data_IF_012855461028
#
_entry.id   IF_012855461028
#
_cell.length_a   1.000
_cell.length_b   1.000
_cell.length_c   1.000
_cell.angle_alpha   90.00
_cell.angle_beta   90.00
_cell.angle_gamma   90.00
#
_symmetry.space_group_name_H-M   'P 1'
#
loop_
_entity.id
_entity.type
_entity.pdbx_description
1 polymer ?
#
# COMPACT_ATOMS: atom_id res chain seq x y z
N UNK A 1 42.66 -1.59 70.74
CA UNK A 1 43.17 -2.83 70.56
C UNK A 1 42.27 -3.23 69.71
N UNK A 2 42.92 -2.97 68.35
CA UNK A 2 42.32 -3.05 67.13
C UNK A 2 42.33 -4.36 66.95
N UNK A 3 41.16 -5.28 66.65
CA UNK A 3 41.16 -6.35 65.84
C UNK A 3 40.85 -6.48 64.50
N UNK A 4 41.52 -7.39 63.96
CA UNK A 4 41.68 -7.16 62.82
C UNK A 4 40.82 -7.88 61.71
N UNK A 5 40.25 -7.38 60.75
CA UNK A 5 39.98 -8.11 59.82
C UNK A 5 40.50 -8.77 58.83
N UNK A 6 40.07 -10.24 59.08
CA UNK A 6 41.16 -10.95 58.04
C UNK A 6 40.55 -11.41 56.68
N UNK A 7 40.71 -10.59 55.85
CA UNK A 7 40.42 -10.89 54.36
C UNK A 7 40.12 -12.43 53.88
N UNK A 8 39.31 -13.08 52.96
CA UNK A 8 39.30 -13.93 52.46
C UNK A 8 40.04 -14.43 51.61
N UNK A 9 41.35 -15.07 51.90
CA UNK A 9 42.18 -15.39 50.98
C UNK A 9 43.07 -16.62 51.74
N UNK A 10 42.96 -18.00 51.33
CA UNK A 10 43.49 -19.00 51.38
C UNK A 10 44.73 -19.05 51.30
N UNK A 11 45.29 -18.29 50.21
CA UNK A 11 46.96 -18.27 49.62
C UNK A 11 47.86 -17.18 50.34
N UNK A 12 47.28 -16.39 51.31
CA UNK A 12 47.92 -15.13 51.99
C UNK A 12 47.97 -15.92 53.16
N UNK A 13 48.46 -16.66 53.90
CA UNK A 13 48.39 -17.75 54.98
C UNK A 13 50.07 -17.06 55.36
N UNK A 14 50.37 -16.41 56.84
CA UNK A 14 51.75 -15.33 57.06
C UNK A 14 52.80 -16.24 57.08
N UNK A 15 52.91 -17.53 56.71
CA UNK A 15 53.79 -18.48 56.11
C UNK A 15 54.90 -18.05 54.86
N UNK A 16 55.80 -17.78 54.85
CA UNK A 16 57.17 -17.10 54.51
C UNK A 16 56.42 -15.83 53.85
N UNK A 17 55.83 -15.04 54.19
CA UNK A 17 55.22 -13.71 53.79
C UNK A 17 56.68 -12.52 54.02
N UNK A 18 56.75 -12.22 52.78
CA UNK A 18 58.28 -11.37 53.02
C UNK A 18 57.56 -9.61 52.46
N UNK A 19 56.16 -9.90 52.48
CA UNK A 19 55.75 -7.79 51.72
C UNK A 19 54.44 -8.02 53.13
N UNK A 20 54.21 -6.91 53.63
CA UNK A 20 53.19 -6.44 54.52
C UNK A 20 52.85 -5.02 53.49
N UNK A 21 51.70 -5.41 53.41
CA UNK A 21 50.69 -4.25 53.04
C UNK A 21 49.56 -3.46 54.19
N UNK A 22 49.43 -2.70 54.34
CA UNK A 22 48.84 -1.51 55.64
C UNK A 22 48.16 -0.50 54.86
N UNK A 23 46.66 -1.41 54.88
CA UNK A 23 45.72 -0.74 54.33
C UNK A 23 44.30 -0.55 54.76
N UNK A 24 43.59 0.71 55.21
CA UNK A 24 42.59 0.84 56.24
C UNK A 24 42.42 0.17 57.46
N UNK A 25 43.89 -0.07 58.24
CA UNK A 25 43.48 -0.86 59.80
C UNK A 25 44.12 -2.26 59.08
N UNK A 26 43.60 -2.60 57.92
CA UNK A 26 43.96 -4.27 57.46
C UNK A 26 45.58 -4.46 57.14
N UNK A 27 46.17 -5.64 57.46
CA UNK A 27 47.24 -5.60 57.32
C UNK A 27 47.15 -7.27 56.21
N UNK A 28 47.55 -7.05 55.19
CA UNK A 28 47.51 -7.77 54.05
C UNK A 28 49.37 -8.78 54.25
N UNK A 29 49.59 -10.04 54.35
CA UNK A 29 50.61 -10.70 54.08
C UNK A 29 50.47 -11.32 52.21
N UNK A 30 51.73 -10.78 52.31
CA UNK A 30 52.21 -11.77 50.47
C UNK A 30 53.65 -11.56 50.24
N UNK A 31 53.84 -12.18 49.06
CA UNK A 31 55.02 -12.93 48.82
C UNK A 31 55.89 -11.58 47.69
N UNK A 32 57.04 -11.33 48.03
CA UNK A 32 57.78 -10.10 46.67
C UNK A 32 57.70 -10.66 45.68
N UNK A 33 58.13 -12.12 45.76
CA UNK A 33 58.40 -12.98 44.17
C UNK A 33 56.72 -12.89 43.61
N UNK A 34 56.16 -12.94 43.90
CA UNK A 34 54.73 -13.27 43.17
C UNK A 34 54.33 -11.63 42.63
N UNK A 35 54.18 -10.39 43.67
CA UNK A 35 53.79 -9.56 43.60
C UNK A 35 54.45 -8.43 42.46
N UNK A 36 56.05 -8.72 42.92
CA UNK A 36 56.99 -8.14 41.43
C UNK A 36 57.02 -8.61 40.12
N UNK A 37 56.66 -10.02 40.10
CA UNK A 37 56.51 -10.43 38.93
C UNK A 37 55.31 -10.30 38.10
N UNK A 38 54.42 -9.63 38.59
CA UNK A 38 52.98 -9.46 38.22
C UNK A 38 52.54 -7.66 38.29
N UNK A 39 53.52 -7.17 38.77
CA UNK A 39 53.75 -5.68 38.66
C UNK A 39 54.67 -5.07 38.89
N UNK A 40 55.70 -4.45 38.13
CA UNK A 40 56.55 -3.22 38.24
C UNK A 40 56.70 -2.28 39.25
N UNK A 41 55.37 -1.81 39.43
CA UNK A 41 54.99 -1.00 40.52
C UNK A 41 55.16 -1.35 41.85
N UNK A 42 54.48 -2.30 42.25
CA UNK A 42 55.20 -3.44 43.06
C UNK A 42 56.15 -3.69 43.31
N UNK A 43 57.03 -3.88 42.15
CA UNK A 43 58.80 -4.35 42.67
C UNK A 43 58.93 -2.86 42.64
N UNK A 44 59.00 -2.24 41.94
CA UNK A 44 59.62 -0.54 43.08
C UNK A 44 59.66 -0.23 43.95
N UNK A 45 58.32 -0.67 44.67
CA UNK A 45 57.50 0.01 46.01
C UNK A 45 58.17 -1.05 46.68
N UNK A 46 58.17 -2.30 46.45
CA UNK A 46 59.00 -3.36 47.67
C UNK A 46 60.57 -3.38 47.53
N UNK A 47 60.89 -2.42 46.57
CA UNK A 47 62.57 -2.51 46.54
C UNK A 47 62.63 -0.58 47.41
N UNK A 48 61.83 0.15 47.90
CA UNK A 48 61.57 1.25 48.39
C UNK A 48 61.04 1.65 49.55
N UNK A 49 60.36 0.24 50.15
CA UNK A 49 59.90 0.17 51.19
C UNK A 49 60.68 -0.47 52.46
N UNK A 50 59.73 -0.16 53.92
CA UNK A 50 60.69 -0.01 55.02
C UNK A 50 61.31 -1.31 54.99
N UNK A 51 62.52 -1.99 55.33
CA UNK A 51 62.95 -3.20 55.74
C UNK A 51 62.23 -3.40 57.54
N UNK A 52 61.66 -3.91 57.76
CA UNK A 52 61.29 -4.43 59.37
C UNK A 52 61.33 -5.73 59.57
N UNK A 53 62.12 -6.67 60.17
CA UNK A 53 62.29 -7.95 60.78
C UNK A 53 62.21 -9.14 59.56
N UNK A 54 62.99 -8.54 58.71
CA UNK A 54 63.42 -9.66 56.91
C UNK A 54 61.92 -8.86 56.37
N UNK A 55 61.06 -8.42 56.58
CA UNK A 55 59.67 -7.76 55.85
C UNK A 55 59.84 -6.90 55.39
N UNK A 56 59.11 -6.33 53.56
CA UNK A 56 58.99 -5.26 53.32
C UNK A 56 57.58 -4.97 53.92
N UNK A 57 57.75 -3.27 54.17
CA UNK A 57 56.24 -3.24 54.70
C UNK A 57 55.99 -1.73 53.84
N UNK A 58 54.83 -1.30 53.47
CA UNK A 58 54.32 -0.96 52.97
C UNK A 58 53.13 -0.18 53.62
N UNK A 59 52.64 1.19 53.10
CA UNK A 59 51.19 1.83 53.35
C UNK A 59 50.66 1.86 52.06
N UNK A 60 49.40 1.36 52.11
CA UNK A 60 48.51 2.22 50.86
C UNK A 60 47.44 2.90 51.63
N UNK A 61 47.32 4.18 50.75
CA UNK A 61 45.98 5.14 51.32
C UNK A 61 45.29 5.78 50.45
N UNK A 62 45.39 4.77 48.88
CA UNK A 62 44.78 5.52 47.55
C UNK A 62 43.07 4.80 47.39
N UNK A 63 43.22 3.18 47.76
CA UNK A 63 42.40 2.37 47.45
C UNK A 63 41.93 1.98 48.93
N UNK A 64 40.72 1.20 48.93
CA UNK A 64 40.41 0.90 50.49
C UNK A 64 40.74 -1.08 50.29
N UNK A 65 40.58 -1.43 51.55
CA UNK A 65 41.17 -2.75 51.84
C UNK A 65 40.56 -4.00 50.69
N UNK A 66 39.19 -3.94 50.57
CA UNK A 66 38.65 -4.45 49.45
C UNK A 66 39.20 -4.74 47.82
N UNK A 67 39.13 -3.18 47.88
CA UNK A 67 40.25 -3.30 46.12
C UNK A 67 41.95 -3.95 45.99
N UNK A 68 42.30 -3.81 47.37
CA UNK A 68 43.98 -4.24 47.86
C UNK A 68 43.60 -5.85 47.68
N UNK A 69 42.75 -6.50 48.53
CA UNK A 69 42.00 -7.73 48.69
C UNK A 69 41.97 -8.63 46.80
N UNK A 70 41.29 -7.56 46.41
CA UNK A 70 40.93 -8.14 44.90
C UNK A 70 41.95 -8.16 43.97
N UNK A 71 43.02 -6.95 43.96
CA UNK A 71 44.23 -6.71 43.67
C UNK A 71 45.41 -8.23 43.89
N UNK A 72 45.55 -8.55 45.47
CA UNK A 72 46.03 -9.52 45.56
C UNK A 72 45.49 -10.73 44.69
N UNK A 73 44.32 -11.32 45.42
CA UNK A 73 43.77 -12.30 44.81
C UNK A 73 43.94 -12.71 43.40
N UNK A 74 44.03 -11.52 42.31
CA UNK A 74 44.30 -11.52 40.92
C UNK A 74 45.89 -12.24 41.10
N UNK A 75 46.93 -11.32 41.58
CA UNK A 75 48.24 -12.06 41.71
C UNK A 75 48.57 -13.22 41.75
N UNK A 76 47.53 -13.41 43.00
CA UNK A 76 47.67 -15.27 43.09
C UNK A 76 47.33 -16.88 41.91
N UNK A 77 45.90 -15.88 41.88
CA UNK A 77 44.74 -16.55 40.71
C UNK A 77 44.45 -16.54 39.93
N UNK A 78 44.65 -15.43 39.20
CA UNK A 78 44.63 -14.52 37.99
C UNK A 78 42.84 -14.20 38.21
N UNK A 79 42.06 -14.32 38.96
CA UNK A 79 40.94 -13.78 39.28
C UNK A 79 40.77 -13.01 40.34
N UNK A 80 39.59 -12.37 40.64
CA UNK A 80 39.20 -12.02 42.01
C UNK A 80 37.77 -12.01 42.35
N UNK A 81 36.97 -11.89 43.30
CA UNK A 81 35.74 -12.08 43.71
C UNK A 81 35.02 -10.96 44.57
N UNK A 82 34.45 -10.11 44.40
CA UNK A 82 33.72 -9.35 45.53
C UNK A 82 33.34 -9.67 46.76
N UNK A 83 33.64 -9.42 47.76
CA UNK A 83 32.71 -9.90 48.80
C UNK A 83 31.35 -9.82 48.69
N UNK A 84 30.40 -10.72 48.91
CA UNK A 84 28.63 -10.41 48.97
C UNK A 84 28.69 -10.41 49.89
N UNK A 85 27.39 -9.32 50.22
CA UNK A 85 26.46 -8.58 51.10
C UNK A 85 26.20 -9.52 52.30
N UNK A 86 26.47 -10.90 52.22
CA UNK A 86 25.82 -12.08 53.32
C UNK A 86 26.83 -12.61 53.67
N UNK A 87 27.95 -12.30 53.63
CA UNK A 87 29.35 -13.00 53.76
C UNK A 87 29.59 -12.02 55.39
N UNK A 88 28.76 -10.68 55.74
CA UNK A 88 29.02 -10.25 56.69
C UNK A 88 28.44 -10.53 58.19
N UNK A 89 27.58 -11.97 57.53
CA UNK A 89 27.22 -12.98 59.19
C UNK A 89 26.93 -14.43 59.23
N UNK A 90 28.14 -14.61 58.81
CA UNK A 90 28.05 -16.55 59.48
C UNK A 90 28.54 -16.85 60.71
N UNK A 91 27.10 -16.45 61.42
CA UNK A 91 26.88 -17.48 62.37
C UNK A 91 25.38 -17.66 62.59
N UNK A 92 25.18 -19.07 62.00
CA UNK A 92 23.75 -20.12 62.32
C UNK A 92 22.85 -20.28 61.49
N UNK A 93 22.84 -20.76 60.66
CA UNK A 93 22.01 -21.95 60.11
C UNK A 93 20.29 -21.45 59.46
N UNK A 94 20.24 -20.95 58.51
CA UNK A 94 18.82 -20.98 58.16
C UNK A 94 18.89 -20.56 56.18
N UNK A 95 18.37 -21.98 55.65
CA UNK A 95 18.08 -21.66 54.10
C UNK A 95 16.57 -21.34 54.46
N UNK A 96 16.08 -21.07 53.10
CA UNK A 96 16.22 -20.61 52.05
C UNK A 96 15.54 -19.37 51.75
N UNK A 97 15.81 -18.31 50.97
CA UNK A 97 14.58 -17.76 49.84
C UNK A 97 15.58 -17.47 48.77
N UNK A 98 15.43 -17.77 47.64
CA UNK A 98 15.35 -17.42 46.14
C UNK A 98 14.47 -16.12 46.07
N UNK A 99 14.91 -14.81 46.56
CA UNK A 99 13.71 -13.67 46.14
C UNK A 99 14.76 -13.54 44.46
N UNK A 100 13.79 -14.37 43.33
CA UNK A 100 14.00 -13.56 41.97
C UNK A 100 13.83 -11.91 41.99
N UNK A 101 14.39 -11.73 42.72
CA UNK A 101 14.20 -9.89 42.81
C UNK A 101 15.04 -8.88 41.83
N UNK A 102 14.17 -8.56 40.93
CA UNK A 102 14.22 -7.44 39.83
C UNK A 102 15.57 -7.31 39.23
N UNK A 103 15.26 -7.82 38.12
CA UNK A 103 16.43 -7.73 36.97
C UNK A 103 16.93 -5.93 36.88
N UNK A 104 18.24 -5.47 37.83
CA UNK A 104 18.94 -4.26 37.44
C UNK A 104 20.16 -4.71 38.35
N UNK A 105 21.11 -3.66 37.90
CA UNK A 105 22.38 -3.45 38.53
C UNK A 105 22.58 -3.61 39.65
N UNK A 106 23.76 -4.00 40.68
CA UNK A 106 23.89 -3.25 41.76
C UNK A 106 25.28 -2.34 41.12
N UNK A 107 24.31 -1.12 41.98
CA UNK A 107 25.68 -0.14 41.87
C UNK A 107 26.85 -0.12 42.51
N UNK A 108 26.48 -0.66 43.56
CA UNK A 108 27.95 -0.78 44.84
C UNK A 108 28.54 -1.91 44.15
N UNK A 109 28.58 -2.85 43.44
CA UNK A 109 29.02 -4.04 42.47
C UNK A 109 30.09 -3.29 41.60
N UNK A 110 29.36 -2.61 40.51
CA UNK A 110 30.00 -1.89 39.43
C UNK A 110 30.97 -0.81 40.26
N UNK A 111 30.63 -0.34 41.20
CA UNK A 111 31.58 0.70 41.71
C UNK A 111 32.82 -0.31 42.17
N UNK A 112 32.62 -1.17 42.85
CA UNK A 112 34.03 -1.88 43.10
C UNK A 112 35.26 -2.68 42.04
N UNK A 113 33.88 -2.65 41.22
CA UNK A 113 34.94 -2.80 39.64
C UNK A 113 35.37 -1.91 38.84
N UNK A 114 35.09 -0.42 39.47
CA UNK A 114 35.82 0.32 38.77
C UNK A 114 37.04 0.95 40.10
N UNK A 115 36.87 0.69 40.95
CA UNK A 115 38.19 0.81 41.77
C UNK A 115 39.54 -0.16 41.83
N UNK A 116 38.95 -1.78 41.50
CA UNK A 116 40.03 -2.97 41.19
C UNK A 116 40.30 -2.05 39.60
N UNK A 117 39.64 -1.69 38.52
CA UNK A 117 40.16 -1.29 37.55
C UNK A 117 41.22 -0.05 37.63
N UNK A 118 40.79 0.89 38.51
CA UNK A 118 41.60 1.92 39.13
C UNK A 118 42.80 1.13 39.87
N UNK A 119 43.39 0.57 40.76
CA UNK A 119 44.26 -0.32 41.28
C UNK A 119 45.17 -1.13 39.81
N UNK A 120 44.54 -1.49 39.27
CA UNK A 120 45.21 -2.32 38.23
C UNK A 120 46.00 -1.42 37.31
N UNK A 121 45.10 -0.24 37.08
CA UNK A 121 46.22 0.89 36.50
C UNK A 121 47.44 1.24 36.97
N UNK A 122 46.86 1.76 37.82
CA UNK A 122 48.07 2.66 39.19
C UNK A 122 49.23 1.52 39.32
N UNK A 123 48.83 -0.36 39.45
CA UNK A 123 49.93 -0.98 39.90
C UNK A 123 50.06 -1.57 38.52
N UNK A 124 50.10 -0.85 37.07
CA UNK A 124 50.58 -1.58 35.87
C UNK A 124 50.42 -3.12 35.42
N UNK A 125 49.16 -3.00 35.85
CA UNK A 125 48.56 -4.94 35.76
C UNK A 125 47.85 -5.10 35.11
N UNK A 126 48.06 -4.79 33.56
CA UNK A 126 47.24 -5.01 32.18
C UNK A 126 45.90 -5.53 32.33
N UNK A 127 46.77 -7.13 32.10
CA UNK A 127 45.33 -8.18 32.15
C UNK A 127 44.42 -7.97 33.33
N UNK A 128 44.71 -7.76 34.40
CA UNK A 128 43.44 -7.30 35.87
C UNK A 128 42.73 -6.23 35.27
N UNK A 129 43.68 -5.23 35.16
CA UNK A 129 42.42 -4.18 34.21
C UNK A 129 41.53 -4.41 33.00
N UNK A 130 42.08 -5.21 32.24
CA UNK A 130 41.20 -5.68 31.06
C UNK A 130 39.80 -6.26 31.71
N UNK A 131 40.59 -7.48 32.58
CA UNK A 131 39.20 -8.69 33.36
C UNK A 131 38.29 -7.23 34.46
N UNK A 132 38.56 -6.20 34.83
CA UNK A 132 37.74 -5.85 35.52
C UNK A 132 36.35 -5.08 34.92
N UNK A 133 37.35 -4.37 33.78
CA UNK A 133 36.64 -3.90 32.66
C UNK A 133 35.71 -4.89 32.07
N UNK A 134 36.09 -6.16 31.93
CA UNK A 134 34.85 -7.16 31.73
C UNK A 134 34.34 -7.60 32.70
N UNK A 135 34.14 -7.69 33.63
CA UNK A 135 33.46 -7.65 34.26
C UNK A 135 32.24 -6.78 35.20
N UNK A 136 32.67 -5.50 34.90
CA UNK A 136 32.02 -3.63 34.48
C UNK A 136 31.05 -3.98 33.34
N UNK A 137 31.17 -4.51 32.37
CA UNK A 137 30.55 -4.64 31.08
C UNK A 137 29.02 -5.73 31.70
N UNK A 138 29.67 -6.80 32.10
CA UNK A 138 28.82 -7.80 31.86
C UNK A 138 27.67 -7.50 33.12
N UNK A 139 28.60 -6.91 34.07
CA UNK A 139 27.27 -7.26 35.67
C UNK A 139 26.32 -5.52 35.10
N UNK A 140 27.06 -4.79 34.33
CA UNK A 140 26.41 -3.55 33.69
C UNK A 140 25.16 -3.53 33.07
N UNK A 141 23.90 -3.70 34.29
CA UNK A 141 22.15 -3.56 32.87
C UNK A 141 21.85 -1.95 33.42
N UNK A 142 20.70 -1.79 32.89
CA UNK A 142 20.18 -0.73 32.72
C UNK A 142 20.14 -0.32 34.19
N UNK A 143 19.74 1.00 34.45
CA UNK A 143 19.91 1.65 35.75
C UNK A 143 18.40 1.57 36.30
N UNK A 144 17.79 1.04 37.73
CA UNK A 144 16.35 1.19 38.26
C UNK A 144 16.00 2.49 38.74
N UNK A 145 15.29 2.67 38.66
CA UNK A 145 14.46 4.09 38.95
C UNK A 145 14.79 4.56 40.45
N UNK A 146 15.06 3.51 41.30
CA UNK A 146 15.69 4.38 42.43
C UNK A 146 16.73 4.64 43.17
N UNK A 147 17.42 4.02 41.60
CA UNK A 147 19.61 4.40 41.80
C UNK A 147 19.87 5.45 40.87
N UNK A 148 18.80 6.43 40.47
CA UNK A 148 19.66 7.51 39.51
C UNK A 148 20.74 8.52 40.33
N UNK A 149 20.64 8.94 41.97
CA UNK A 149 21.57 9.58 42.33
C UNK A 149 22.86 8.45 42.51
N UNK A 150 22.46 7.31 43.01
CA UNK A 150 23.89 6.47 42.78
C UNK A 150 24.45 6.03 41.63
N UNK A 151 23.68 6.27 40.61
CA UNK A 151 24.47 6.47 39.32
C UNK A 151 25.32 7.42 39.02
N UNK A 152 24.74 8.92 39.30
CA UNK A 152 25.59 9.25 39.00
C UNK A 152 26.94 9.61 39.77
N UNK A 153 26.68 8.94 41.52
CA UNK A 153 27.79 9.13 42.44
C UNK A 153 28.70 7.87 41.20
N UNK A 154 28.43 7.04 40.51
CA UNK A 154 29.02 6.31 39.93
C UNK A 154 29.98 6.45 38.68
N UNK A 155 29.10 7.68 38.11
CA UNK A 155 29.68 8.02 36.88
C UNK A 155 30.80 8.99 37.54
N UNK A 156 30.80 9.76 38.53
CA UNK A 156 31.79 10.66 39.17
C UNK A 156 32.52 10.16 39.59
N UNK A 157 32.65 8.84 40.16
CA UNK A 157 33.43 7.59 40.41
C UNK A 157 34.61 7.37 38.90
N UNK A 158 33.92 6.92 38.09
CA UNK A 158 34.93 6.53 37.05
C UNK A 158 35.33 8.20 35.91
N UNK A 159 34.95 8.99 36.40
CA UNK A 159 35.39 9.96 36.03
C UNK A 159 36.46 10.53 36.48
N UNK A 160 36.70 10.57 37.90
CA UNK A 160 37.63 10.68 38.97
C UNK A 160 39.15 9.83 38.61
N UNK A 161 38.36 8.54 38.30
CA UNK A 161 39.45 7.00 38.18
C UNK A 161 40.35 6.65 37.14
N UNK A 162 39.25 7.15 35.90
CA UNK A 162 39.49 6.66 34.74
C UNK A 162 40.31 8.19 33.71
N UNK A 163 41.10 7.94 32.60
CA UNK A 163 41.19 8.96 31.68
C UNK A 163 40.17 9.60 31.03
N UNK A 164 40.22 10.65 30.77
CA UNK A 164 38.56 11.74 29.87
C UNK A 164 39.08 10.49 28.42
N UNK A 165 37.61 10.86 27.92
CA UNK A 165 37.73 10.48 26.14
C UNK A 165 37.27 9.19 26.02
N UNK A 166 36.75 8.60 24.66
CA UNK A 166 36.51 7.90 24.35
C UNK A 166 36.92 5.94 24.35
N UNK A 167 38.67 6.53 24.62
CA UNK A 167 39.16 5.00 24.95
C UNK A 167 39.13 4.62 26.21
N UNK A 168 38.51 4.97 27.44
CA UNK A 168 37.83 4.37 28.43
C UNK A 168 36.96 3.94 28.29
N UNK A 169 37.11 2.25 27.96
CA UNK A 169 36.02 1.40 27.98
C UNK A 169 34.74 1.62 28.83
N UNK A 170 35.07 2.04 30.18
CA UNK A 170 34.08 2.33 31.37
C UNK A 170 33.67 3.83 30.99
N UNK A 171 33.90 4.72 30.60
CA UNK A 171 32.90 6.10 30.50
C UNK A 171 32.30 5.68 28.84
N UNK A 172 32.70 5.00 28.00
CA UNK A 172 31.61 4.46 27.19
C UNK A 172 30.53 3.66 27.54
N UNK A 173 30.96 2.83 28.26
CA UNK A 173 29.49 1.67 28.57
C UNK A 173 29.01 2.17 29.39
N UNK A 174 29.35 3.41 30.39
CA UNK A 174 28.12 4.01 30.96
C UNK A 174 27.17 5.00 30.78
N UNK A 175 27.88 6.16 29.18
CA UNK A 175 27.16 6.95 28.68
C UNK A 175 26.39 6.07 27.67
N UNK A 176 26.74 4.30 26.96
CA UNK A 176 25.98 4.25 26.44
C UNK A 176 24.50 3.76 27.37
N UNK A 177 24.96 2.87 28.82
CA UNK A 177 23.52 2.23 29.51
C UNK A 177 22.57 4.46 30.06
N UNK A 178 23.30 5.24 30.22
CA UNK A 178 21.99 6.70 30.16
C UNK A 178 21.50 7.26 28.67
N UNK A 179 22.21 6.85 27.71
CA UNK A 179 21.73 6.80 26.26
C UNK A 179 20.55 5.57 26.10
N UNK A 180 20.61 5.08 26.42
CA UNK A 180 19.67 3.74 26.64
C UNK A 180 18.41 4.15 27.08
N UNK A 181 18.52 4.96 27.94
CA UNK A 181 17.50 4.93 29.23
C UNK A 181 17.08 6.86 29.27
N UNK A 182 17.56 7.75 28.03
CA UNK A 182 17.78 9.22 27.90
C UNK A 182 16.43 9.42 27.66
N UNK A 183 15.52 8.49 27.68
CA UNK A 183 14.32 9.11 27.95
C UNK A 183 13.58 9.50 29.10
N UNK A 184 13.57 8.01 29.57
CA UNK A 184 13.29 8.18 31.74
C UNK A 184 14.46 9.45 32.39
N UNK A 185 15.34 8.99 31.62
CA UNK A 185 16.21 10.30 32.90
C UNK A 185 16.49 11.51 32.47
N UNK A 186 16.25 11.88 31.70
CA UNK A 186 16.00 14.00 30.71
C UNK A 186 14.82 14.22 30.78
N UNK A 187 13.59 12.97 31.12
CA UNK A 187 12.44 13.81 31.19
C UNK A 187 12.28 13.71 33.27
N UNK A 188 13.34 13.21 33.91
CA UNK A 188 12.93 13.29 35.59
C UNK A 188 14.37 14.92 36.11
N UNK A 189 13.22 15.54 36.06
CA UNK A 189 13.75 16.71 36.38
C UNK A 189 14.78 17.35 37.97
N UNK A 190 14.58 16.31 38.62
CA UNK A 190 15.19 15.95 39.68
C UNK A 190 16.65 15.33 39.10
N UNK A 191 16.86 13.89 38.17
CA UNK A 191 18.21 14.01 37.91
C UNK A 191 18.77 15.12 37.00
N UNK A 192 18.06 15.59 35.77
CA UNK A 192 18.50 17.04 35.33
C UNK A 192 19.18 17.73 36.39
N UNK A 193 18.15 18.25 37.43
CA UNK A 193 18.89 19.51 38.33
C UNK A 193 20.25 18.31 38.99
N UNK A 194 20.41 16.90 39.43
CA UNK A 194 21.62 16.30 39.54
C UNK A 194 22.67 16.43 38.67
N UNK A 195 22.22 16.22 37.65
CA UNK A 195 23.17 16.04 36.65
C UNK A 195 23.86 17.49 36.36
N UNK A 196 23.62 18.62 35.87
CA UNK A 196 24.15 19.94 35.87
C UNK A 196 24.50 20.81 37.20
N UNK A 197 23.77 20.32 38.52
CA UNK A 197 24.37 20.77 39.92
C UNK A 197 25.58 20.17 40.23
N UNK A 198 26.46 18.59 39.74
CA UNK A 198 27.41 18.51 40.14
C UNK A 198 28.70 18.63 38.87
N UNK A 199 29.87 18.81 39.49
CA UNK A 199 30.78 19.03 38.63
C UNK A 199 31.84 17.94 38.72
N UNK A 200 31.72 17.14 39.37
CA UNK A 200 32.43 15.79 38.89
C UNK A 200 32.58 14.83 37.81
N UNK A 201 31.26 15.08 36.98
CA UNK A 201 30.85 14.04 36.14
C UNK A 201 31.87 14.76 34.56
N UNK A 202 32.64 15.74 34.90
CA UNK A 202 33.57 16.40 33.29
C UNK A 202 32.76 16.13 32.36
N UNK A 203 33.37 15.47 31.66
CA UNK A 203 33.18 14.90 30.21
C UNK A 203 31.67 14.15 29.55
N UNK A 204 31.13 13.76 31.12
CA UNK A 204 29.99 12.95 30.40
C UNK A 204 28.87 13.76 30.10
N UNK A 205 28.48 14.88 31.31
CA UNK A 205 27.12 15.70 30.51
C UNK A 205 27.08 16.28 29.43
N UNK A 206 28.37 16.75 29.07
CA UNK A 206 28.28 17.48 27.32
C UNK A 206 28.17 15.89 26.34
N UNK A 207 28.86 14.81 27.13
CA UNK A 207 28.88 13.58 25.70
C UNK A 207 27.68 13.13 25.86
N UNK A 208 26.86 13.22 27.18
CA UNK A 208 25.26 12.70 27.63
C UNK A 208 24.16 13.30 26.51
N UNK A 209 24.16 14.87 26.62
CA UNK A 209 23.46 15.47 26.28
C UNK A 209 23.61 15.54 24.38
N UNK A 210 24.75 15.46 24.13
CA UNK A 210 25.30 15.55 22.38
C UNK A 210 24.80 14.07 21.91
N UNK A 211 25.29 13.27 22.51
CA UNK A 211 24.47 11.97 22.48
C UNK A 211 22.97 11.86 22.16
N UNK A 212 22.02 12.42 22.66
CA UNK A 212 20.46 12.47 23.12
C UNK A 212 20.21 12.89 22.02
N UNK A 213 20.67 13.90 21.60
CA UNK A 213 20.53 14.85 20.54
C UNK A 213 20.87 14.84 19.50
N UNK A 214 21.89 14.14 19.17
CA UNK A 214 22.10 13.11 17.85
C UNK A 214 21.31 11.80 17.73
N UNK A 215 20.93 11.21 18.62
CA UNK A 215 19.85 10.64 18.44
C UNK A 215 18.19 11.11 18.12
N UNK A 216 17.49 11.92 18.92
CA UNK A 216 16.68 12.47 18.69
C UNK A 216 16.87 13.23 16.86
N UNK A 217 17.96 13.84 16.60
CA UNK A 217 18.01 14.51 15.03
C UNK A 217 17.78 13.28 14.07
N UNK A 218 18.61 11.71 14.47
CA UNK A 218 18.96 10.81 13.49
C UNK A 218 17.31 10.19 13.71
N UNK A 219 16.64 10.12 14.68
CA UNK A 219 15.25 9.83 14.82
C UNK A 219 14.02 10.67 13.51
N UNK A 220 13.97 11.92 13.85
CA UNK A 220 13.58 12.95 13.20
C UNK A 220 13.83 12.54 11.62
N UNK A 221 15.24 12.34 11.77
CA UNK A 221 15.38 12.31 9.97
C UNK A 221 15.10 11.16 9.66
N UNK A 222 15.30 9.81 10.26
CA UNK A 222 13.94 9.01 9.61
C UNK A 222 13.07 9.22 9.55
N UNK A 223 12.12 9.55 10.61
CA UNK A 223 10.83 9.91 10.40
C UNK A 223 10.48 11.08 9.17
N UNK A 224 11.23 11.75 8.97
CA UNK A 224 10.30 12.64 7.48
C UNK A 224 10.88 11.94 6.55
N UNK A 225 11.89 11.38 6.33
CA UNK A 225 12.69 10.67 5.20
C UNK A 225 11.36 9.16 4.97
N UNK A 226 10.77 9.41 6.06
CA UNK A 226 9.53 7.86 5.90
C UNK A 226 8.41 8.41 5.03
N UNK A 227 7.78 9.62 6.05
CA UNK A 227 6.72 10.38 5.67
C UNK A 227 6.96 11.62 4.00
N UNK A 228 8.67 11.43 3.82
CA UNK A 228 8.69 11.64 2.00
C UNK A 228 8.36 10.49 1.58
N UNK A 229 8.95 9.22 1.52
CA UNK A 229 8.74 8.33 0.53
C UNK A 229 7.48 8.06 0.76
N UNK A 230 6.01 7.88 1.55
CA UNK A 230 5.39 7.56 1.60
C UNK A 230 4.32 9.05 0.67
N UNK A 231 4.48 9.96 0.60
CA UNK A 231 4.46 11.20 -0.37
C UNK A 231 4.59 11.32 -1.35
N UNK A 232 5.30 10.40 -2.27
CA UNK A 232 6.34 10.54 -3.28
C UNK A 232 5.14 8.80 -3.71
N UNK A 233 5.58 8.05 -3.19
CA UNK A 233 4.29 6.85 -3.59
C UNK A 233 2.86 7.51 -3.62
N UNK A 234 2.06 8.25 -2.54
CA UNK A 234 0.91 8.50 -3.02
C UNK A 234 0.48 9.61 -4.06
N UNK A 235 1.81 10.76 -4.59
CA UNK A 235 1.66 11.37 -5.47
C UNK A 235 1.71 10.46 -7.06
N UNK A 236 2.74 8.95 -6.98
CA UNK A 236 2.56 8.42 -8.23
C UNK A 236 1.39 7.89 -8.15
N UNK A 237 0.62 7.12 -7.12
CA UNK A 237 -0.77 6.62 -7.58
C UNK A 237 -1.68 7.56 -7.85
N UNK A 238 -2.12 8.76 -7.31
CA UNK A 238 -2.46 9.70 -7.45
C UNK A 238 -2.16 10.32 -9.11
N UNK A 239 -1.01 10.26 -9.78
CA UNK A 239 -0.75 10.76 -11.19
C UNK A 239 -1.48 9.04 -11.79
N UNK A 240 -1.05 8.27 -11.17
CA UNK A 240 -1.99 7.08 -12.09
C UNK A 240 -3.58 7.46 -12.42
N UNK A 241 -4.12 7.60 -10.87
CA UNK A 241 -5.59 7.63 -11.12
C UNK A 241 -6.19 8.89 -11.67
N UNK A 242 -5.44 9.42 -11.96
CA UNK A 242 -5.27 10.59 -13.14
C UNK A 242 -5.53 10.66 -14.29
N UNK A 243 -4.60 9.71 -14.88
CA UNK A 243 -4.75 9.04 -16.18
C UNK A 243 -6.12 8.44 -16.34
N UNK A 244 -5.86 7.50 -15.65
CA UNK A 244 -7.23 6.58 -15.61
C UNK A 244 -8.61 7.16 -15.71
N UNK A 245 -8.65 8.75 -14.63
CA UNK A 245 -9.86 9.22 -14.94
C UNK A 245 -9.96 9.93 -16.07
N UNK A 246 -8.63 10.47 -16.80
CA UNK A 246 -8.81 10.97 -18.21
C UNK A 246 -9.23 10.35 -19.67
N UNK A 247 -8.50 9.06 -19.41
CA UNK A 247 -8.98 7.60 -20.57
C UNK A 247 -10.61 7.47 -19.95
N UNK A 248 -11.19 7.59 -18.92
CA UNK A 248 -12.52 7.44 -19.05
C UNK A 248 -13.43 8.26 -19.35
N UNK A 249 -12.93 9.80 -18.67
CA UNK A 249 -13.48 10.95 -19.37
C UNK A 249 -13.94 10.76 -21.31
N UNK A 250 -12.57 10.17 -21.90
CA UNK A 250 -12.25 10.17 -23.01
C UNK A 250 -13.50 9.49 -23.38
N UNK A 251 -13.25 8.00 -22.88
CA UNK A 251 -14.51 7.26 -23.65
C UNK A 251 -15.43 7.13 -23.34
N UNK A 252 -16.14 7.91 -22.21
CA UNK A 252 -17.55 8.76 -22.33
C UNK A 252 -17.49 9.40 -23.46
N UNK A 253 -16.59 10.74 -23.67
CA UNK A 253 -17.27 11.38 -24.72
C UNK A 253 -17.33 10.96 -26.01
N UNK A 254 -16.75 9.49 -26.25
CA UNK A 254 -16.78 9.00 -27.66
C UNK A 254 -18.01 8.55 -27.49
N UNK A 255 -18.93 7.87 -26.74
CA UNK A 255 -19.71 6.90 -26.57
C UNK A 255 -21.23 7.87 -26.86
N UNK A 256 -20.61 8.95 -26.01
CA UNK A 256 -21.79 10.68 -25.68
C UNK A 256 -21.69 10.49 -27.47
N UNK A 257 -21.01 10.67 -28.17
CA UNK A 257 -20.58 11.41 -29.57
C UNK A 257 -21.81 10.09 -30.37
N UNK A 258 -21.26 8.67 -30.35
CA UNK A 258 -21.86 7.77 -31.02
C UNK A 258 -23.61 8.00 -30.57
N UNK A 259 -24.03 7.71 -29.25
CA UNK A 259 -25.32 7.91 -29.21
C UNK A 259 -26.28 8.99 -29.44
N UNK A 260 -25.40 9.74 -29.79
CA UNK A 260 -25.64 11.49 -30.46
C UNK A 260 -26.07 11.33 -32.00
N UNK A 261 -25.28 10.32 -32.52
CA UNK A 261 -24.94 10.04 -33.74
C UNK A 261 -26.29 8.95 -33.90
N UNK A 262 -26.57 8.01 -33.55
CA UNK A 262 -27.48 6.90 -33.69
C UNK A 262 -28.50 7.50 -32.89
N UNK A 263 -28.70 8.40 -32.51
CA UNK A 263 -29.89 9.36 -32.03
C UNK A 263 -30.55 9.82 -33.44
N UNK A 264 -29.34 11.09 -34.09
CA UNK A 264 -29.18 11.83 -35.22
C UNK A 264 -30.27 10.77 -36.65
N UNK A 265 -29.52 9.43 -36.55
CA UNK A 265 -30.07 8.62 -37.25
C UNK A 265 -31.55 7.85 -37.69
N UNK A 266 -31.60 7.78 -36.19
CA UNK A 266 -33.09 6.92 -35.68
C UNK A 266 -34.14 7.74 -36.36
N UNK A 267 -34.14 9.50 -35.89
CA UNK A 267 -34.47 10.49 -35.98
C UNK A 267 -34.76 10.64 -37.33
N UNK A 268 -34.06 10.51 -38.27
CA UNK A 268 -33.95 10.77 -39.70
C UNK A 268 -34.96 9.19 -40.56
N UNK A 269 -34.35 8.48 -40.05
CA UNK A 269 -35.22 6.81 -40.60
C UNK A 269 -36.76 7.02 -40.18
N UNK A 270 -37.34 7.66 -39.04
CA UNK A 270 -38.71 7.91 -38.35
C UNK A 270 -39.38 9.27 -39.65
N UNK A 271 -38.49 10.10 -39.74
CA UNK A 271 -38.68 10.89 -40.86
C UNK A 271 -39.11 9.98 -42.07
N UNK A 272 -38.21 9.37 -42.96
CA UNK A 272 -38.32 8.82 -43.97
C UNK A 272 -39.60 7.57 -44.20
N UNK A 273 -39.70 6.95 -43.02
CA UNK A 273 -40.83 6.15 -42.62
C UNK A 273 -42.40 7.06 -43.26
N UNK A 274 -42.24 7.79 -41.93
CA UNK A 274 -43.45 8.74 -41.70
C UNK A 274 -43.88 9.33 -43.47
N UNK A 275 -42.82 10.15 -44.12
CA UNK A 275 -42.99 10.64 -45.43
C UNK A 275 -43.20 9.20 -46.30
N UNK A 276 -43.51 7.94 -46.01
CA UNK A 276 -43.34 6.96 -47.09
C UNK A 276 -44.84 6.48 -46.81
N UNK A 277 -44.70 6.34 -45.49
CA UNK A 277 -46.43 6.20 -45.32
C UNK A 277 -47.28 7.33 -45.47
N UNK A 278 -47.14 8.60 -45.79
CA UNK A 278 -47.86 9.23 -46.48
C UNK A 278 -48.03 9.48 -47.70
N UNK A 279 -47.21 9.27 -48.81
CA UNK A 279 -46.82 8.65 -49.91
C UNK A 279 -47.99 7.49 -50.39
N UNK A 280 -47.38 6.59 -49.07
CA UNK A 280 -48.52 4.79 -49.55
C UNK A 280 -50.01 5.32 -49.32
N UNK A 281 -50.62 6.32 -48.56
CA UNK A 281 -51.55 7.23 -48.27
C UNK A 281 -52.58 7.80 -49.71
N UNK A 282 -51.62 8.85 -49.86
CA UNK A 282 -51.90 9.16 -51.30
C UNK A 282 -51.99 8.18 -52.66
N UNK A 283 -50.92 6.87 -53.22
CA UNK A 283 -51.35 5.98 -53.43
C UNK A 283 -52.36 5.04 -53.37
N UNK A 284 -53.03 5.08 -52.29
CA UNK A 284 -54.20 4.69 -51.61
C UNK A 284 -55.05 4.64 -52.28
N UNK A 285 -55.71 6.45 -52.01
CA UNK A 285 -56.31 7.24 -52.72
C UNK A 285 -56.66 7.40 -53.80
N UNK A 286 -55.20 7.41 -54.83
CA UNK A 286 -55.49 7.67 -56.31
C UNK A 286 -55.69 5.79 -56.59
N UNK A 287 -55.30 4.70 -56.48
CA UNK A 287 -55.79 3.88 -56.39
C UNK A 287 -57.65 3.80 -55.93
N UNK A 288 -57.75 3.86 -55.46
CA UNK A 288 -59.62 3.73 -55.20
C UNK A 288 -60.33 4.63 -56.12
N UNK A 289 -59.46 6.25 -56.48
CA UNK A 289 -60.08 6.89 -57.70
C UNK A 289 -60.12 6.09 -59.04
N UNK A 290 -58.99 5.33 -59.14
CA UNK A 290 -58.43 4.81 -60.18
C UNK A 290 -59.96 3.13 -60.71
N UNK A 291 -59.87 2.85 -59.24
CA UNK A 291 -60.85 1.77 -59.28
C UNK A 291 -62.18 2.03 -59.10
N UNK A 292 -62.40 3.26 -58.75
CA UNK A 292 -64.35 3.95 -59.37
C UNK A 292 -64.30 4.18 -60.76
N UNK A 293 -63.20 5.02 -61.00
CA UNK A 293 -63.22 4.68 -62.65
C UNK A 293 -63.39 3.56 -63.31
N UNK A 294 -62.48 2.60 -62.78
CA UNK A 294 -62.91 1.53 -63.76
C UNK A 294 -64.44 0.85 -63.82
N UNK A 295 -64.85 0.90 -62.48
CA UNK A 295 -66.28 0.29 -62.80
C UNK A 295 -67.15 1.26 -63.13
N UNK A 296 -67.00 2.55 -63.05
CA UNK A 296 -67.77 3.28 -64.30
C UNK A 296 -67.15 3.19 -65.91
N UNK A 297 -66.73 2.79 -66.19
CA UNK A 297 -66.27 2.73 -67.66
C UNK A 297 -66.81 0.80 -67.78
N UNK A 298 -66.91 -0.05 -66.98
CA UNK A 298 -67.42 -1.06 -66.96
C UNK A 298 -68.89 -0.74 -67.11
N UNK A 299 -69.43 -0.16 -66.52
CA UNK A 299 -70.89 0.05 -66.55
C UNK A 299 -71.46 0.83 -68.06
N UNK A 300 -70.51 1.65 -68.39
CA UNK A 300 -70.73 2.25 -69.54
C UNK A 300 -70.47 1.57 -70.70
N UNK A 301 -69.37 0.26 -70.63
CA UNK A 301 -69.15 -0.14 -72.32
C UNK A 301 -70.14 -1.04 -72.02
N UNK A 302 -70.90 -1.87 -70.81
CA UNK A 302 -72.48 -2.81 -70.52
C UNK A 302 -73.21 -1.95 -71.72
N UNK A 303 -73.50 -0.63 -70.85
CA UNK A 303 -74.54 0.39 -71.89
C UNK A 303 -74.11 0.17 -73.67
N UNK A 304 -73.37 0.74 -73.92
CA UNK A 304 -72.97 0.55 -75.45
C UNK A 304 -73.03 -1.07 -76.05
N UNK A 305 -72.81 -1.81 -75.05
CA UNK A 305 -72.86 -3.40 -75.24
C UNK A 305 -74.35 -3.48 -75.79
N UNK A 306 -75.08 -3.02 -74.80
CA UNK A 306 -76.72 -3.31 -74.88
C UNK A 306 -77.09 -2.14 -76.08
N UNK A 307 -76.72 -1.16 -76.38
CA UNK A 307 -76.73 -0.28 -77.00
C UNK A 307 -76.52 -1.31 -78.85
N UNK A 308 -75.58 -1.50 -78.96
CA UNK A 308 -75.24 -2.37 -80.18
C UNK A 308 -76.20 -3.58 -79.98
N UNK A 309 -76.28 -4.45 -79.29
CA UNK A 309 -77.21 -5.63 -79.13
C UNK A 309 -78.70 -4.97 -79.52
N UNK A 310 -78.52 -4.00 -78.91
CA UNK A 310 -80.19 -3.85 -79.82
C UNK A 310 -80.57 -3.15 -80.97
N UNK A 311 -79.10 -2.42 -81.95
CA UNK A 311 -79.04 -1.77 -82.76
C UNK A 311 -79.18 -2.88 -83.93
N UNK A 312 -78.31 -4.08 -83.41
CA UNK A 312 -78.09 -5.25 -84.02
C UNK A 312 -79.20 -6.15 -84.93
N UNK A 313 -79.99 -6.20 -83.40
CA UNK A 313 -81.63 -6.69 -83.58
C UNK A 313 -82.52 -5.64 -84.28
N UNK A 314 -81.96 -4.64 -84.45
CA UNK A 314 -83.48 -3.82 -85.74
C UNK A 314 -82.64 -4.26 -86.84
N UNK A 315 -80.81 -4.23 -86.93
CA UNK A 315 -80.91 -4.77 -88.41
C UNK A 315 -81.23 -5.72 -88.89
N UNK A 316 -81.12 -6.78 -87.94
CA UNK A 316 -81.78 -8.19 -88.50
C UNK A 316 -83.33 -7.90 -88.44
N UNK A 317 -83.79 -7.36 -88.05
CA UNK A 317 -85.52 -7.44 -88.58
C UNK A 317 -85.26 -6.72 -89.43
N UNK A 318 -84.70 -5.52 -89.85
CA UNK A 318 -84.69 -4.77 -90.83
C UNK A 318 -84.40 -5.60 -92.26
N UNK A 319 -83.75 -6.67 -92.11
CA UNK A 319 -83.13 -7.62 -93.10
C UNK A 319 -84.42 -8.63 -93.03
N UNK A 320 -84.42 -9.33 -92.50
CA UNK A 320 -85.84 -10.17 -92.59
C UNK A 320 -87.15 -9.45 -93.49
N UNK A 321 -87.13 -7.99 -92.87
CA UNK A 321 -88.57 -7.57 -94.01
C UNK A 321 -87.87 -7.65 -94.60
N UNK A 322 -87.04 -6.92 -95.70
CA UNK A 322 -86.31 -6.93 -97.08
C UNK A 322 -86.08 -8.53 -97.48
N UNK A 323 -85.32 -9.68 -97.03
CA UNK A 323 -85.83 -10.63 -97.49
C UNK A 323 -87.59 -11.12 -98.10
N UNK A 324 -88.27 -11.10 -97.22
CA UNK A 324 -89.66 -11.16 -97.34
C UNK A 324 -89.92 -10.42 -98.42
N UNK A 325 -89.66 -9.26 -98.52
CA UNK A 325 -89.79 -8.44 -100.09
C UNK A 325 -89.60 -9.03 -100.98
N UNK A 326 -88.29 -9.80 -100.88
CA UNK A 326 -87.69 -10.00 -101.86
C UNK A 326 -87.87 -11.13 -102.40
N UNK A 327 -88.53 -12.11 -101.83
CA UNK A 327 -89.35 -13.18 -101.76
C UNK A 327 -90.66 -13.19 -102.52
N UNK A 328 -91.06 -11.64 -102.27
CA UNK A 328 -92.82 -11.54 -102.74
C UNK A 328 -92.17 -11.06 -104.00
N UNK A 329 -91.39 -10.44 -104.22
CA UNK A 329 -91.08 -10.19 -105.86
C UNK A 329 -90.72 -10.87 -106.69
N UNK A 330 -90.13 -11.96 -106.42
CA UNK A 330 -89.20 -13.49 -107.12
C UNK A 330 -90.32 -14.04 -107.42
N UNK A 331 -91.52 -14.38 -106.97
CA UNK A 331 -93.40 -14.91 -106.87
C UNK A 331 -93.62 -14.65 -108.00
N UNK A 332 -93.42 -13.17 -108.38
CA UNK A 332 -94.13 -12.67 -110.14
C UNK A 332 -93.50 -13.37 -111.15
N UNK A 333 -94.09 -14.41 -111.44
CA UNK A 333 -93.63 -15.09 -112.77
C UNK A 333 -93.30 -14.07 -113.85
N UNK A 334 -94.44 -13.23 -114.08
CA UNK A 334 -93.96 -12.55 -115.60
C UNK A 334 -94.32 -11.10 -114.81
N UNK A 335 -93.61 -10.26 -116.08
CA UNK A 335 -94.14 -8.55 -116.46
C UNK A 335 -95.61 -8.63 -116.68
N UNK A 336 -96.98 -8.36 -115.79
CA UNK A 336 -97.88 -7.98 -116.69
C UNK A 336 -98.35 -6.93 -117.55
N UNK A 337 -97.25 -6.16 -118.28
CA UNK A 337 -97.28 -5.63 -119.55
C UNK A 337 -96.88 -6.14 -120.31
N UNK A 338 -95.93 -6.50 -119.96
CA UNK A 338 -94.28 -6.85 -121.35
C UNK A 338 -94.41 -8.16 -121.67
N UNK A 339 -95.27 -9.01 -120.71
CA UNK A 339 -94.90 -10.49 -120.62
C UNK A 339 -93.79 -11.75 -120.39
N UNK A 340 -92.93 -10.45 -120.36
CA UNK A 340 -91.65 -11.66 -120.24
C UNK A 340 -91.60 -12.10 -118.51
N UNK A 341 -90.77 -12.89 -118.84
CA UNK A 341 -90.98 -14.82 -117.99
C UNK A 341 -89.48 -15.21 -118.08
N UNK A 342 -88.93 -15.68 -116.79
CA UNK A 342 -88.60 -14.93 -115.84
C UNK A 342 -88.43 -13.53 -116.26
N UNK A 343 -88.94 -12.61 -115.08
CA UNK A 343 -88.29 -10.78 -115.80
C UNK A 343 -87.43 -10.86 -114.67
N UNK A 344 -86.84 -9.97 -115.00
CA UNK A 344 -85.39 -9.17 -114.30
C UNK A 344 -85.89 -7.78 -113.95
N UNK A 345 -85.63 -7.71 -112.53
CA UNK A 345 -85.92 -6.20 -111.54
C UNK A 345 -85.20 -5.44 -110.81
N UNK A 346 -85.10 -3.99 -111.02
CA UNK A 346 -84.46 -3.54 -110.03
C UNK A 346 -85.48 -3.17 -109.25
N UNK A 347 -85.23 -2.87 -107.47
CA UNK A 347 -85.57 -2.01 -106.23
C UNK A 347 -85.43 -0.85 -106.92
N UNK A 348 -86.72 0.37 -106.80
CA UNK A 348 -86.78 1.82 -106.83
C UNK A 348 -86.68 2.19 -105.07
N UNK A 349 -86.63 3.65 -104.98
CA UNK A 349 -86.10 4.18 -104.10
C UNK A 349 -87.31 4.08 -103.54
N UNK A 350 -88.91 3.49 -103.44
CA UNK A 350 -90.16 3.41 -102.84
C UNK A 350 -90.28 1.99 -102.95
N UNK A 351 -88.46 1.28 -102.84
CA UNK A 351 -88.83 0.20 -102.47
C UNK A 351 -89.95 -0.89 -103.50
N UNK A 352 -90.71 -0.42 -104.22
CA UNK A 352 -91.18 -1.07 -105.74
C UNK A 352 -90.04 -2.14 -106.91
N UNK A 353 -90.51 -3.02 -107.10
CA UNK A 353 -89.96 -4.21 -107.91
C UNK A 353 -89.96 -3.58 -109.41
N UNK A 354 -89.40 -2.59 -110.29
CA UNK A 354 -89.20 -2.16 -111.71
C UNK A 354 -89.01 -3.41 -112.37
N UNK A 355 -89.74 -4.16 -113.61
CA UNK A 355 -89.39 -4.26 -114.77
C UNK A 355 -88.57 -4.13 -115.20
N UNK A 356 -86.64 -4.71 -115.59
CA UNK A 356 -85.65 -4.00 -115.75
C UNK A 356 -86.50 -3.14 -117.70
N UNK A 357 -87.01 -4.38 -118.50
CA UNK A 357 -87.23 -4.39 -119.85
C UNK A 357 -88.53 -3.11 -119.94
N UNK A 358 -89.66 -2.94 -119.31
CA UNK A 358 -90.52 -2.00 -119.94
C UNK A 358 -90.97 -1.13 -118.91
N UNK A 359 -90.20 -1.10 -117.50
CA UNK A 359 -89.93 -0.15 -116.34
C UNK A 359 -91.12 -0.23 -115.57
N UNK A 360 -92.25 -1.09 -115.87
CA UNK A 360 -93.40 -1.41 -115.10
C UNK A 360 -93.13 -1.61 -113.87
N UNK A 361 -94.13 -0.73 -112.59
CA UNK A 361 -93.99 -1.04 -111.40
C UNK A 361 -94.83 -2.43 -111.00
N UNK A 362 -93.96 -3.35 -110.06
CA UNK A 362 -94.74 -4.25 -109.20
C UNK A 362 -95.11 -4.11 -108.07
N UNK A 363 -96.22 -4.15 -107.51
CA UNK A 363 -96.29 -4.16 -106.04
C UNK A 363 -95.88 -5.01 -105.27
N UNK A 364 -95.08 -5.43 -104.08
CA UNK A 364 -95.03 -6.83 -103.22
C UNK A 364 -96.12 -6.94 -103.06
N UNK A 365 -96.92 -8.72 -103.05
CA UNK A 365 -97.93 -8.99 -102.69
C UNK A 365 -97.43 -8.84 -101.11
N UNK A 366 -97.95 -8.44 -100.13
CA UNK A 366 -98.03 -8.71 -98.80
C UNK A 366 -98.40 -10.00 -98.59
#
# INVERSE_FOLDING_TARGET
>A
MARGKTFSNPYLAADYADLEIHCDGATFFAHRAAACARSKVLEAESKAGLASEGKTVFEHQVFDAVTIDCLLQYIYTDGYKLPRADDQEAGEAGAPISVEGEEGCDIYELAAHVYVYAAADLYDINPLKALAATKFIDAAKPVKENDKSSFLDLVARIAKHTMPGEESVLRTKVLKMALQQKKQLLQDEAFVELLFGRKDPDDFVPRCICGAIVEYEAAAIRERTGHQSEMETSKIELGSLQADRDEIRQKLSCEQRELKNFRSTCEQALRTRDAALAELATLRKDHDTARQQLSDNELQLSDVRSQLSAANTRVRGAQIVLDKKIQSFDRIRSCRHCGESPFDYTIDEDQNARCSACSTRHFSRM
#
